data_IF_851533774142
#
_entry.id   IF_851533774142
#
_cell.length_a   1.000
_cell.length_b   1.000
_cell.length_c   1.000
_cell.angle_alpha   90.00
_cell.angle_beta   90.00
_cell.angle_gamma   90.00
#
_symmetry.space_group_name_H-M   'P 1'
#
loop_
_entity.id
_entity.type
_entity.pdbx_description
1 polymer ?
#
# COMPACT_ATOMS: atom_id res chain seq x y z
N UNK A 1 -10.96 -11.14 8.89
CA UNK A 1 -11.64 -10.44 9.76
C UNK A 1 -12.25 -9.72 9.48
N UNK A 2 -12.08 -8.01 9.69
CA UNK A 2 -13.29 -7.36 10.03
C UNK A 2 -14.01 -7.57 8.45
N UNK A 3 -13.35 -7.67 7.56
CA UNK A 3 -14.44 -7.76 5.90
C UNK A 3 -15.13 -9.21 6.22
N UNK A 4 -15.35 -9.40 7.49
CA UNK A 4 -15.92 -11.08 7.35
C UNK A 4 -15.91 -11.80 6.08
N UNK A 5 -14.26 -12.07 5.37
CA UNK A 5 -14.10 -12.74 4.48
C UNK A 5 -13.31 -14.11 5.04
N UNK A 6 -13.24 -15.17 4.64
CA UNK A 6 -12.31 -16.37 4.84
C UNK A 6 -11.16 -15.94 4.03
N UNK A 7 -10.08 -16.79 4.20
CA UNK A 7 -8.88 -17.07 3.85
C UNK A 7 -8.75 -17.23 2.46
N UNK A 8 -9.59 -17.92 1.67
CA UNK A 8 -9.76 -18.92 0.94
C UNK A 8 -10.25 -17.41 0.09
N UNK A 9 -11.04 -16.72 -0.02
CA UNK A 9 -11.95 -15.76 -0.96
C UNK A 9 -11.24 -14.00 -0.36
N UNK A 10 -10.07 -14.06 0.31
CA UNK A 10 -9.60 -12.81 0.79
C UNK A 10 -8.20 -13.71 -0.40
N UNK A 11 -7.38 -14.56 -0.23
CA UNK A 11 -6.44 -15.16 -1.05
C UNK A 11 -6.73 -14.89 -2.71
N UNK A 12 -8.13 -15.20 -3.23
CA UNK A 12 -8.71 -15.09 -4.49
C UNK A 12 -8.49 -13.69 -5.11
N UNK A 13 -9.13 -12.81 -3.72
CA UNK A 13 -9.31 -11.63 -4.41
C UNK A 13 -8.08 -10.70 -4.58
N UNK A 14 -6.82 -10.73 -3.98
CA UNK A 14 -5.69 -10.21 -3.68
C UNK A 14 -4.80 -10.85 -4.71
N UNK A 15 -5.33 -12.20 -5.29
CA UNK A 15 -4.28 -12.79 -6.59
C UNK A 15 -5.28 -12.02 -7.55
N UNK A 16 -7.06 -12.17 -8.16
CA UNK A 16 -7.52 -11.02 -8.83
C UNK A 16 -6.73 -9.49 -8.71
N UNK A 17 -6.75 -8.72 -7.93
CA UNK A 17 -5.78 -7.64 -8.02
C UNK A 17 -4.57 -7.89 -8.81
N UNK A 18 -3.44 -8.20 -8.02
CA UNK A 18 -2.28 -8.63 -8.72
C UNK A 18 -2.08 -9.22 -9.95
N UNK A 19 -3.27 -9.99 -10.63
CA UNK A 19 -3.31 -10.40 -11.88
C UNK A 19 -3.58 -9.25 -12.79
N UNK A 20 -4.43 -8.36 -12.54
CA UNK A 20 -4.62 -7.06 -13.15
C UNK A 20 -3.61 -6.02 -13.28
N UNK A 21 -2.82 -5.83 -12.12
CA UNK A 21 -1.49 -5.50 -11.79
C UNK A 21 -0.42 -5.90 -13.02
N UNK A 22 -0.65 -7.00 -12.92
CA UNK A 22 0.55 -7.90 -13.75
C UNK A 22 0.16 -7.78 -15.42
N UNK A 23 -1.27 -7.57 -15.63
CA UNK A 23 -1.63 -7.57 -17.21
C UNK A 23 -1.48 -5.61 -17.84
N UNK A 24 -0.86 -4.23 -16.51
CA UNK A 24 -0.65 -3.51 -17.00
C UNK A 24 0.53 -3.33 -17.43
N UNK A 25 1.76 -3.99 -16.38
CA UNK A 25 3.17 -4.32 -16.66
C UNK A 25 3.06 -4.95 -18.03
N UNK A 26 2.60 -5.52 -18.36
CA UNK A 26 2.71 -6.40 -19.62
C UNK A 26 2.68 -5.47 -20.95
N UNK A 27 1.83 -4.77 -21.06
CA UNK A 27 1.99 -3.85 -21.64
C UNK A 27 2.90 -2.22 -21.50
N UNK A 28 3.48 -2.17 -20.57
CA UNK A 28 4.14 -1.11 -20.03
C UNK A 28 6.09 -1.71 -20.96
N UNK A 29 6.22 -0.75 -21.98
CA UNK A 29 7.53 -0.81 -22.42
C UNK A 29 8.83 -1.06 -21.29
N UNK A 30 8.43 -0.12 -20.20
CA UNK A 30 9.42 0.00 -19.03
C UNK A 30 9.37 -1.10 -18.01
N UNK A 31 8.33 -1.79 -17.65
CA UNK A 31 8.38 -2.72 -16.94
C UNK A 31 9.22 -3.92 -17.02
N UNK A 32 10.04 -3.95 -15.82
CA UNK A 32 11.19 -5.08 -15.84
C UNK A 32 10.77 -6.68 -15.99
N UNK A 33 8.88 -6.90 -15.38
CA UNK A 33 8.59 -8.11 -16.00
C UNK A 33 7.53 -7.73 -16.90
N UNK A 34 7.15 -8.33 -18.26
CA UNK A 34 6.42 -7.58 -18.72
C UNK A 34 5.17 -9.17 -19.24
N UNK A 35 5.56 -10.16 -17.96
CA UNK A 35 4.84 -11.74 -17.80
C UNK A 35 3.00 -11.20 -17.62
N UNK A 36 2.37 -11.02 -18.27
CA UNK A 36 0.50 -11.35 -17.90
C UNK A 36 0.48 -12.45 -16.82
N UNK A 37 0.11 -12.96 -15.71
CA UNK A 37 -0.40 -13.63 -15.09
C UNK A 37 -1.78 -13.94 -14.61
N UNK A 38 -2.29 -15.05 -14.65
CA UNK A 38 -3.72 -14.85 -13.86
C UNK A 38 -3.89 -14.96 -12.79
N UNK A 39 -5.38 -15.07 -11.71
CA UNK A 39 -5.10 -15.19 -10.52
C UNK A 39 -4.60 -16.55 -10.12
N UNK A 40 -4.66 -17.75 -10.38
CA UNK A 40 -4.61 -19.38 -10.21
C UNK A 40 -3.11 -19.37 -10.46
N UNK A 41 -2.30 -18.72 -11.43
CA UNK A 41 -0.80 -18.70 -11.42
C UNK A 41 0.01 -17.91 -9.96
N UNK A 42 -0.72 -16.33 -9.65
CA UNK A 42 -0.57 -15.79 -8.27
C UNK A 42 -0.73 -16.60 -7.11
N UNK A 43 -1.99 -17.44 -7.02
CA UNK A 43 -2.21 -18.18 -5.98
C UNK A 43 -1.28 -19.56 -6.26
N UNK A 44 -0.55 -19.90 -7.07
CA UNK A 44 -0.34 -21.45 -7.28
C UNK A 44 1.19 -21.22 -6.46
N UNK A 45 1.37 -21.95 -5.68
CA UNK A 45 2.47 -22.12 -4.66
C UNK A 45 3.46 -23.37 -5.20
N UNK A 46 5.07 -22.71 -5.74
CA UNK A 46 6.19 -23.13 -6.76
C UNK A 46 7.24 -23.07 -6.18
N UNK A 47 8.46 -23.59 -6.28
CA UNK A 47 9.62 -22.92 -5.88
C UNK A 47 10.06 -21.89 -6.44
N UNK A 48 9.54 -20.89 -7.11
CA UNK A 48 9.36 -19.76 -7.51
C UNK A 48 8.42 -18.87 -7.36
N UNK A 49 7.60 -19.07 -6.44
CA UNK A 49 6.33 -18.78 -5.99
C UNK A 49 5.94 -19.00 -4.57
N UNK A 50 6.77 -19.60 -3.65
CA UNK A 50 6.60 -20.00 -2.14
C UNK A 50 6.14 -18.72 -1.30
N UNK A 51 5.56 -19.75 -0.43
CA UNK A 51 5.09 -18.61 0.69
C UNK A 51 6.36 -17.89 1.45
N UNK A 52 5.96 -16.69 1.72
CA UNK A 52 6.76 -15.33 2.28
C UNK A 52 6.89 -15.06 3.56
N UNK A 53 5.12 -14.63 3.57
CA UNK A 53 4.66 -14.13 4.91
C UNK A 53 3.12 -14.33 4.26
N UNK A 54 2.30 -14.98 5.54
CA UNK A 54 0.66 -14.66 5.16
C UNK A 54 0.63 -13.62 5.23
N UNK A 55 -0.19 -13.46 3.99
CA UNK A 55 -0.80 -14.05 2.75
C UNK A 55 -0.29 -14.11 1.43
N UNK A 56 0.97 -13.68 1.89
CA UNK A 56 1.32 -13.31 0.35
C UNK A 56 2.81 -14.35 -0.06
N UNK A 57 2.47 -14.58 -1.12
CA UNK A 57 3.81 -15.88 -2.31
C UNK A 57 4.63 -14.85 -2.70
N UNK A 58 5.61 -15.13 -2.93
CA UNK A 58 6.61 -14.77 -3.29
C UNK A 58 6.33 -13.12 -5.00
N UNK A 59 5.53 -13.59 -6.03
CA UNK A 59 5.10 -12.82 -6.56
C UNK A 59 4.24 -11.58 -6.43
N UNK A 60 3.52 -12.07 -5.28
CA UNK A 60 2.93 -10.42 -4.33
C UNK A 60 3.71 -9.71 -3.71
N UNK A 61 5.17 -9.65 -3.40
CA UNK A 61 6.15 -8.88 -2.81
C UNK A 61 6.79 -8.13 -3.95
N UNK A 62 7.18 -7.14 -3.46
CA UNK A 62 8.30 -6.01 -4.34
C UNK A 62 8.88 -6.44 -5.20
N UNK A 63 9.79 -6.54 -6.15
CA UNK A 63 10.48 -6.78 -6.87
C UNK A 63 11.66 -5.81 -6.61
N UNK A 64 12.63 -5.52 -5.87
CA UNK A 64 13.84 -4.49 -6.01
C UNK A 64 14.74 -4.90 -6.50
N UNK A 65 15.04 -6.28 -7.02
CA UNK A 65 16.07 -6.58 -8.03
C UNK A 65 16.13 -6.22 -9.69
N UNK A 66 16.14 -4.29 -9.61
CA UNK A 66 16.26 -4.18 -10.72
C UNK A 66 16.95 -2.91 -10.87
N UNK A 67 17.54 -2.53 -12.64
CA UNK A 67 18.21 -1.85 -12.88
C UNK A 67 17.31 -0.32 -13.76
N UNK A 68 16.42 0.44 -12.79
CA UNK A 68 15.74 1.41 -13.39
C UNK A 68 15.88 2.80 -13.17
N UNK A 69 15.74 3.59 -13.64
CA UNK A 69 16.09 4.95 -13.67
C UNK A 69 14.70 6.08 -14.01
N UNK A 70 14.08 6.78 -13.72
CA UNK A 70 13.40 7.76 -14.30
C UNK A 70 14.26 9.38 -13.66
N UNK A 71 13.35 10.25 -14.39
CA UNK A 71 14.13 11.52 -14.38
C UNK A 71 12.72 12.25 -14.91
N UNK A 72 12.03 13.90 -13.73
CA UNK A 72 11.14 14.55 -13.77
C UNK A 72 12.13 15.91 -14.11
N UNK A 73 11.95 16.32 -15.20
CA UNK A 73 12.49 17.92 -15.52
C UNK A 73 10.98 18.86 -15.34
N UNK A 74 11.57 19.52 -14.23
CA UNK A 74 10.51 20.65 -13.86
C UNK A 74 11.06 22.25 -14.18
N UNK A 75 10.27 22.69 -14.48
CA UNK A 75 10.76 24.31 -15.02
C UNK A 75 9.15 25.53 -15.26
N UNK A 76 9.25 26.52 -14.51
CA UNK A 76 8.52 27.67 -15.43
C UNK A 76 8.18 27.40 -16.48
N UNK A 77 6.68 28.19 -16.77
CA UNK A 77 6.40 28.33 -18.41
C UNK A 77 6.88 29.06 -19.00
N UNK A 78 7.78 30.36 -18.08
CA UNK A 78 8.65 31.50 -18.97
C UNK A 78 9.35 30.68 -19.24
N UNK A 79 10.30 29.37 -18.38
CA UNK A 79 11.56 29.36 -19.10
C UNK A 79 11.04 27.85 -19.98
N UNK A 80 9.81 27.34 -19.90
CA UNK A 80 9.76 26.37 -21.48
C UNK A 80 9.75 27.16 -22.23
N UNK A 81 8.86 28.41 -22.59
CA UNK A 81 8.85 29.04 -23.32
C UNK A 81 9.97 29.78 -24.05
N UNK A 82 10.88 30.00 -23.36
CA UNK A 82 12.48 30.74 -23.62
C UNK A 82 12.90 29.91 -24.22
N UNK A 83 13.02 28.39 -24.39
CA UNK A 83 13.79 27.13 -24.69
C UNK A 83 12.95 26.57 -25.68
N UNK A 84 11.98 27.18 -26.00
CA UNK A 84 10.77 26.42 -27.31
C UNK A 84 10.76 25.20 -27.08
N UNK A 85 10.68 24.85 -25.73
CA UNK A 85 9.66 23.26 -25.48
C UNK A 85 8.42 22.94 -25.72
N UNK A 86 7.96 22.03 -26.62
CA UNK A 86 6.81 22.66 -27.22
C UNK A 86 5.55 22.35 -25.86
N UNK A 87 4.38 22.93 -26.58
CA UNK A 87 3.30 23.11 -25.04
C UNK A 87 2.74 21.58 -25.35
N UNK A 88 2.72 20.28 -25.98
CA UNK A 88 1.81 19.64 -26.06
C UNK A 88 3.00 18.76 -24.99
N UNK A 89 4.12 18.97 -24.41
CA UNK A 89 4.85 18.18 -23.65
C UNK A 89 4.65 18.84 -22.81
N UNK A 90 4.13 19.37 -21.70
CA UNK A 90 3.68 20.03 -20.76
C UNK A 90 2.91 19.38 -20.07
N UNK A 91 2.90 18.98 -18.49
CA UNK A 91 2.00 18.28 -17.67
C UNK A 91 2.81 19.48 -16.36
N UNK A 92 1.30 19.81 -15.84
CA UNK A 92 1.50 20.32 -14.15
C UNK A 92 1.12 19.82 -13.01
N UNK A 93 1.84 20.30 -12.20
CA UNK A 93 1.45 19.71 -10.78
C UNK A 93 -0.17 20.54 -10.69
N UNK A 94 -0.83 19.95 -10.16
CA UNK A 94 -2.07 21.04 -9.78
C UNK A 94 -2.40 20.94 -8.37
N UNK A 95 -1.81 19.56 -7.66
CA UNK A 95 -1.72 20.10 -5.90
C UNK A 95 -0.99 18.79 -5.61
N UNK A 96 -0.23 18.37 -4.53
CA UNK A 96 0.14 17.95 -3.53
C UNK A 96 -0.18 18.03 -1.78
N UNK A 97 -0.21 17.18 -1.43
CA UNK A 97 -0.35 16.66 -0.19
C UNK A 97 0.71 15.77 0.72
N UNK A 98 1.02 16.06 1.79
CA UNK A 98 1.97 14.92 2.64
C UNK A 98 1.63 14.71 3.76
N UNK A 99 1.98 14.01 4.80
CA UNK A 99 1.39 13.59 5.86
C UNK A 99 1.63 12.05 6.36
N UNK A 100 1.92 11.60 7.52
CA UNK A 100 2.44 10.19 7.90
C UNK A 100 1.14 10.25 9.16
N UNK A 101 1.10 8.59 9.19
CA UNK A 101 0.59 8.10 10.60
C UNK A 101 1.32 8.43 11.47
N UNK A 102 0.67 7.42 12.85
CA UNK A 102 1.61 7.12 14.14
C UNK A 102 2.70 6.22 13.44
N UNK A 103 4.05 7.31 13.86
CA UNK A 103 5.10 6.96 13.50
C UNK A 103 5.25 5.72 13.57
N UNK A 104 5.31 4.62 14.97
CA UNK A 104 4.84 3.13 15.18
C UNK A 104 3.41 2.58 14.83
N UNK A 105 3.84 1.44 14.33
CA UNK A 105 2.59 0.71 13.66
C UNK A 105 1.96 0.40 15.21
N UNK A 106 2.75 -0.32 16.22
CA UNK A 106 2.32 -0.62 17.58
C UNK A 106 1.03 0.72 18.06
N UNK A 107 1.58 1.47 18.04
CA UNK A 107 0.91 3.14 18.26
C UNK A 107 -0.86 3.08 17.28
N UNK A 108 -1.03 2.76 16.23
CA UNK A 108 -2.01 2.86 15.31
C UNK A 108 -3.39 2.50 15.73
N UNK A 109 -4.48 3.08 16.02
CA UNK A 109 -5.73 2.57 16.76
C UNK A 109 -6.48 1.51 15.90
N UNK A 110 -6.06 0.84 14.52
CA UNK A 110 -6.59 -0.23 13.89
C UNK A 110 -5.51 -0.51 12.65
N UNK A 111 -5.45 -1.71 12.44
CA UNK A 111 -4.81 -1.92 10.83
C UNK A 111 -5.56 -2.34 9.86
N UNK A 112 -6.50 -1.87 9.78
CA UNK A 112 -7.63 -1.57 8.51
C UNK A 112 -8.07 -0.25 8.10
N UNK A 113 -7.22 0.47 8.85
CA UNK A 113 -7.74 2.32 8.70
C UNK A 113 -6.45 2.56 8.01
N UNK A 114 -6.40 4.05 7.49
CA UNK A 114 -5.02 4.78 7.27
C UNK A 114 -5.72 5.84 7.52
N UNK A 115 -5.94 6.47 8.12
CA UNK A 115 -6.59 8.44 8.49
C UNK A 115 -5.62 8.68 7.61
N UNK A 116 -4.32 8.71 7.55
CA UNK A 116 -3.43 9.91 6.95
C UNK A 116 -3.65 10.02 5.59
N UNK A 117 -3.91 8.53 4.79
CA UNK A 117 -4.14 8.04 3.46
C UNK A 117 -5.35 8.88 3.00
N UNK A 118 -6.73 8.64 4.23
CA UNK A 118 -7.93 9.54 3.53
C UNK A 118 -8.15 10.97 4.06
N UNK A 119 -6.93 11.55 4.27
CA UNK A 119 -7.02 13.15 4.82
C UNK A 119 -6.23 13.51 3.93
N UNK A 120 -5.20 12.88 3.34
CA UNK A 120 -4.30 13.44 2.24
C UNK A 120 -4.85 13.77 1.06
N UNK A 121 -5.19 12.36 0.77
CA UNK A 121 -5.84 12.39 -0.27
C UNK A 121 -6.95 13.17 -0.82
N UNK A 122 -7.80 13.10 0.05
CA UNK A 122 -8.90 14.16 0.17
C UNK A 122 -8.86 15.69 -0.20
N UNK A 123 -7.44 15.85 0.96
CA UNK A 123 -6.75 17.25 0.87
C UNK A 123 -6.39 17.69 -0.45
N UNK A 124 -5.55 16.83 -0.81
CA UNK A 124 -4.85 16.83 -2.49
C UNK A 124 -6.25 16.97 -3.62
N UNK A 125 -6.96 16.40 -3.12
CA UNK A 125 -8.35 16.59 -4.08
C UNK A 125 -8.77 17.82 -4.12
N UNK A 126 -9.49 18.10 -2.72
CA UNK A 126 -10.34 19.19 -2.78
C UNK A 126 -8.59 20.69 -3.29
N UNK A 127 -7.54 20.95 -2.70
CA UNK A 127 -6.83 21.82 -3.23
C UNK A 127 -6.86 22.12 -4.76
N UNK A 128 -6.76 20.68 -5.53
CA UNK A 128 -7.05 20.92 -7.30
C UNK A 128 -8.61 20.85 -7.40
N UNK A 129 -9.54 21.20 -6.68
CA UNK A 129 -10.96 21.41 -7.10
C UNK A 129 -11.73 20.26 -7.69
N UNK A 130 -11.63 18.92 -7.18
CA UNK A 130 -11.52 17.68 -8.07
C UNK A 130 -12.48 16.67 -7.06
N UNK A 131 -13.00 15.79 -7.13
CA UNK A 131 -13.55 14.63 -6.86
C UNK A 131 -13.29 13.35 -7.01
N UNK A 132 -12.90 12.04 -6.53
CA UNK A 132 -12.23 11.24 -6.86
C UNK A 132 -12.86 10.69 -8.15
N UNK A 133 -13.80 10.68 -8.76
CA UNK A 133 -14.66 10.16 -9.85
C UNK A 133 -13.99 11.44 -11.03
N UNK A 134 -13.75 12.67 -10.89
CA UNK A 134 -12.57 13.29 -11.98
C UNK A 134 -11.62 13.02 -12.09
N UNK A 135 -11.08 12.28 -11.46
CA UNK A 135 -9.71 11.38 -11.84
C UNK A 135 -9.92 10.43 -12.52
N UNK A 136 -9.49 10.36 -13.86
CA UNK A 136 -9.28 8.70 -14.38
C UNK A 136 -8.45 8.06 -14.42
N UNK A 137 -6.94 8.79 -13.85
CA UNK A 137 -5.47 7.99 -14.36
C UNK A 137 -5.50 7.84 -12.68
N UNK A 138 -4.47 6.42 -12.61
CA UNK A 138 -4.96 6.39 -10.73
C UNK A 138 -3.55 5.27 -10.49
N UNK A 139 -2.37 6.05 -10.03
CA UNK A 139 -1.19 4.71 -9.72
C UNK A 139 -0.84 5.12 -8.41
N UNK A 140 -1.83 3.87 -7.60
CA UNK A 140 -1.34 3.75 -6.21
C UNK A 140 -0.15 2.85 -5.93
N UNK A 141 0.57 3.70 -5.02
CA UNK A 141 1.75 2.68 -4.69
C UNK A 141 1.40 1.05 -4.08
N UNK A 142 1.76 0.44 -4.82
CA UNK A 142 1.74 -1.17 -4.76
C UNK A 142 3.02 -2.14 -3.84
N UNK A 143 3.51 -2.02 -2.96
CA UNK A 143 4.81 -2.85 -2.52
C UNK A 143 4.30 -4.34 -2.07
N UNK A 144 2.80 -4.88 -1.83
CA UNK A 144 2.10 -5.63 -1.17
C UNK A 144 -0.08 -5.18 -1.39
N UNK A 145 0.10 -6.29 -1.21
CA UNK A 145 -1.60 -5.67 -1.75
C UNK A 145 -2.07 -5.26 -0.65
N UNK A 146 -2.02 -5.14 0.56
CA UNK A 146 -2.29 -4.51 1.27
C UNK A 146 -2.65 -3.13 1.19
N UNK A 147 -1.47 -2.36 0.56
CA UNK A 147 -1.04 -0.79 0.38
C UNK A 147 -1.93 -0.51 -0.89
N UNK A 148 -2.30 -1.19 -1.55
CA UNK A 148 -3.73 -0.96 -2.43
C UNK A 148 -4.63 -0.56 -1.46
N UNK A 149 -4.81 -1.58 -0.99
CA UNK A 149 -6.48 -1.76 -0.20
C UNK A 149 -7.08 -0.94 0.45
N UNK A 150 -5.73 -0.54 1.50
CA UNK A 150 -5.60 0.48 2.13
C UNK A 150 -5.92 1.90 1.22
N UNK A 151 -4.88 2.07 0.58
CA UNK A 151 -5.32 3.30 -0.24
C UNK A 151 -6.80 3.34 -1.17
N UNK A 152 -7.05 2.42 -1.91
CA UNK A 152 -8.30 2.04 -2.46
C UNK A 152 -9.22 2.37 -1.80
N UNK A 153 -9.43 1.92 -0.48
CA UNK A 153 -10.56 2.30 0.66
C UNK A 153 -10.71 3.46 0.96
N UNK A 154 -9.72 3.96 1.35
CA UNK A 154 -9.02 5.28 1.74
C UNK A 154 -9.35 6.40 0.38
N UNK A 155 -9.31 5.99 -0.36
CA UNK A 155 -9.99 6.94 -1.49
C UNK A 155 -10.97 7.38 -2.06
N UNK A 156 -12.00 6.15 -1.21
CA UNK A 156 -13.08 5.75 -2.24
C UNK A 156 -12.74 4.85 -3.24
N UNK A 157 -11.90 4.31 -3.80
CA UNK A 157 -11.98 3.74 -5.19
C UNK A 157 -11.98 2.67 -5.04
N UNK A 158 -12.79 1.80 -6.09
CA UNK A 158 -13.05 0.26 -6.07
C UNK A 158 -11.74 -0.53 -6.38
N UNK A 159 -11.95 -2.05 -5.78
CA UNK A 159 -10.02 -2.51 -5.99
C UNK A 159 -10.29 -2.93 -7.47
N UNK A 160 -11.82 -3.33 -8.17
CA UNK A 160 -11.55 -3.27 -9.37
C UNK A 160 -11.45 -2.65 -10.63
N UNK A 161 -11.61 -1.05 -10.23
CA UNK A 161 -10.63 -0.25 -11.38
C UNK A 161 -8.99 -0.40 -11.72
N UNK A 162 -8.79 0.31 -12.17
CA UNK A 162 -7.12 0.30 -12.93
C UNK A 162 -6.64 1.27 -11.90
N UNK A 163 -5.95 0.66 -10.36
CA UNK A 163 -5.16 1.10 -9.93
C UNK A 163 -3.93 1.42 -9.85
N UNK A 164 -3.17 1.39 -11.40
CA UNK A 164 -1.97 1.35 -11.45
C UNK A 164 -1.80 1.51 -12.99
N UNK A 165 -0.87 2.82 -13.21
CA UNK A 165 -0.64 2.68 -14.71
C UNK A 165 0.95 2.40 -14.95
N UNK A 166 1.77 1.97 -14.44
CA UNK A 166 2.98 1.34 -14.48
C UNK A 166 2.78 -0.59 -14.28
N UNK A 167 1.90 -0.82 -13.43
CA UNK A 167 1.63 -1.90 -13.22
C UNK A 167 2.37 -2.64 -11.91
N UNK A 168 2.58 -1.64 -11.01
CA UNK A 168 2.96 -2.45 -9.55
C UNK A 168 4.48 -2.47 -9.30
N UNK A 169 4.94 -2.34 -7.88
CA UNK A 169 6.11 -2.76 -7.97
C UNK A 169 6.85 -4.24 -8.03
N UNK A 170 5.79 -5.36 -8.01
CA UNK A 170 6.28 -6.52 -8.35
C UNK A 170 6.56 -6.60 -9.69
N UNK A 171 5.77 -6.40 -10.73
CA UNK A 171 5.75 -6.36 -12.03
C UNK A 171 6.61 -5.56 -12.53
N UNK A 172 6.08 -4.20 -12.68
CA UNK A 172 7.29 -3.08 -13.34
C UNK A 172 8.31 -2.92 -12.50
N UNK A 173 8.30 -3.06 -11.42
CA UNK A 173 10.37 -2.87 -10.74
C UNK A 173 9.73 -2.13 -9.70
N UNK A 174 10.33 -2.14 -8.52
CA UNK A 174 10.29 -1.53 -7.82
C UNK A 174 11.91 -1.27 -7.07
N UNK A 175 12.66 -0.24 -7.67
CA UNK A 175 13.76 0.59 -7.44
C UNK A 175 14.21 1.02 -6.03
N UNK A 176 14.53 0.33 -4.55
CA UNK A 176 14.06 0.80 -3.80
C UNK A 176 12.92 1.58 -3.47
N UNK A 177 13.13 2.96 -3.10
CA UNK A 177 12.94 4.50 -2.94
C UNK A 177 11.82 4.51 -4.25
N UNK A 178 12.76 4.35 -5.40
CA UNK A 178 12.07 5.22 -6.60
C UNK A 178 10.98 5.37 -7.41
N UNK A 179 9.91 4.17 -7.07
CA UNK A 179 8.86 3.75 -7.88
C UNK A 179 8.38 5.05 -8.44
N UNK A 180 7.78 5.79 -7.29
CA UNK A 180 6.55 6.83 -7.62
C UNK A 180 7.23 7.71 -8.35
N UNK A 181 8.75 7.75 -8.58
CA UNK A 181 8.97 8.92 -10.28
C UNK A 181 8.39 8.35 -11.71
N UNK A 182 8.91 6.73 -11.37
CA UNK A 182 8.40 6.44 -12.61
C UNK A 182 6.37 6.06 -12.78
N UNK A 183 5.95 6.12 -11.75
CA UNK A 183 4.41 6.28 -11.60
C UNK A 183 4.34 7.96 -12.32
N UNK A 184 4.86 8.62 -11.81
CA UNK A 184 4.35 10.16 -11.98
C UNK A 184 5.03 9.92 -13.19
N UNK A 185 6.28 10.05 -14.08
CA UNK A 185 6.89 9.69 -15.69
C UNK A 185 5.66 9.02 -16.57
N UNK A 186 5.14 7.79 -16.04
CA UNK A 186 3.85 7.29 -16.41
C UNK A 186 2.89 8.30 -16.83
N UNK A 187 2.42 8.98 -15.75
CA UNK A 187 0.97 9.93 -16.03
C UNK A 187 1.43 11.03 -16.20
N UNK A 188 2.56 11.38 -16.55
CA UNK A 188 3.15 12.30 -17.56
C UNK A 188 2.47 11.89 -19.17
N UNK A 189 3.39 10.67 -19.81
CA UNK A 189 3.49 10.42 -20.86
C UNK A 189 1.92 10.22 -20.76
N UNK A 190 0.65 9.41 -20.17
CA UNK A 190 -0.54 9.51 -20.20
C UNK A 190 -1.62 10.57 -20.68
N UNK A 191 -1.19 11.50 -19.49
CA UNK A 191 -1.81 13.00 -19.78
C UNK A 191 -1.60 13.89 -20.92
N UNK A 192 -0.45 13.47 -21.77
CA UNK A 192 0.14 13.78 -22.92
C UNK A 192 -0.43 13.46 -23.93
N UNK A 193 -0.93 12.14 -23.88
CA UNK A 193 -1.50 11.20 -24.99
C UNK A 193 -3.23 11.78 -25.30
N UNK A 194 -3.82 12.32 -23.77
CA UNK A 194 -5.30 12.43 -23.27
C UNK A 194 -5.36 13.79 -22.35
N UNK A 195 -5.29 14.59 -22.83
CA UNK A 195 -4.80 16.20 -22.13
C UNK A 195 -6.24 16.70 -21.41
N UNK A 196 -7.12 16.17 -21.91
CA UNK A 196 -8.55 16.29 -20.88
C UNK A 196 -8.60 15.60 -19.54
N UNK A 197 -7.79 14.55 -19.22
CA UNK A 197 -7.97 13.61 -18.10
C UNK A 197 -6.97 14.33 -17.03
N UNK A 198 -7.34 13.93 -15.88
CA UNK A 198 -6.36 14.09 -14.77
C UNK A 198 -6.04 12.73 -13.95
N UNK A 199 -4.98 13.42 -13.67
CA UNK A 199 -4.06 11.97 -12.75
C UNK A 199 -3.64 12.44 -11.32
N UNK A 200 -4.09 11.13 -10.51
CA UNK A 200 -3.73 10.99 -8.94
C UNK A 200 -2.50 9.84 -9.02
N UNK A 201 -1.42 9.90 -8.28
CA UNK A 201 -0.22 9.60 -7.66
C UNK A 201 -0.65 9.41 -6.21
N UNK A 202 -0.51 8.53 -5.43
CA UNK A 202 -0.13 8.30 -4.20
C UNK A 202 1.46 7.66 -3.85
N UNK A 203 2.03 8.02 -2.95
CA UNK A 203 3.27 7.78 -2.74
C UNK A 203 3.22 6.94 -1.25
N UNK A 204 3.82 5.90 -0.95
CA UNK A 204 3.58 5.60 0.36
C UNK A 204 5.20 5.18 0.43
N UNK A 205 5.20 5.14 2.02
CA UNK A 205 6.70 5.49 2.50
C UNK A 205 6.54 4.26 3.94
N UNK A 206 7.69 3.22 3.95
CA UNK A 206 7.53 2.52 5.50
C UNK A 206 6.89 1.71 5.00
N UNK A 207 5.34 1.32 6.64
CA UNK A 207 4.87 0.23 6.82
C UNK A 207 2.98 0.75 6.49
N UNK A 208 3.26 1.59 5.02
CA UNK A 208 2.13 2.17 5.12
C UNK A 208 2.13 3.28 6.58
N UNK A 209 3.30 4.46 6.56
CA UNK A 209 3.49 5.13 7.41
C UNK A 209 3.65 7.24 6.77
N UNK A 210 4.21 6.63 5.69
CA UNK A 210 3.96 8.34 5.10
C UNK A 210 3.53 8.05 3.77
N UNK A 211 2.87 9.04 3.83
CA UNK A 211 2.17 9.38 2.66
C UNK A 211 2.39 10.82 1.78
N UNK A 212 2.38 10.70 0.16
CA UNK A 212 2.37 11.86 -0.53
C UNK A 212 1.36 11.65 -1.78
N UNK A 213 1.16 12.76 -2.12
CA UNK A 213 -0.44 12.92 -3.00
C UNK A 213 0.20 13.70 -3.94
N UNK A 214 -0.21 13.42 -5.24
CA UNK A 214 0.02 14.54 -6.05
C UNK A 214 -1.48 14.29 -7.19
N UNK A 215 -1.56 15.33 -7.71
CA UNK A 215 -2.59 15.64 -9.16
C UNK A 215 -1.91 16.16 -9.67
N UNK A 216 -2.23 15.90 -11.15
CA UNK A 216 -1.60 16.72 -12.43
C UNK A 216 -2.52 16.43 -13.61
N UNK A 217 -2.50 17.53 -14.65
CA UNK A 217 -2.75 17.39 -15.81
C UNK A 217 -1.96 18.27 -16.83
N UNK A 218 -2.52 17.91 -18.36
CA UNK A 218 -1.99 18.99 -19.37
C UNK A 218 -2.15 20.46 -19.75
N UNK A 219 -3.44 20.80 -18.60
CA UNK A 219 -3.42 22.01 -18.49
C UNK A 219 -3.29 22.96 -17.32
N UNK A 220 -2.70 24.09 -16.58
CA UNK A 220 -2.59 24.55 -15.78
C UNK A 220 -3.68 24.55 -14.91
N UNK A 221 -3.60 24.35 -13.26
CA UNK A 221 -4.68 24.65 -12.49
C UNK A 221 -5.30 26.17 -12.16
N UNK A 222 -5.96 26.03 -12.46
CA UNK A 222 -6.97 27.81 -12.49
C UNK A 222 -6.65 28.36 -10.94
N UNK A 223 -6.04 27.81 -10.51
CA UNK A 223 -5.77 28.68 -9.09
C UNK A 223 -4.69 29.01 -8.66
N UNK A 224 -3.20 28.18 -9.48
CA UNK A 224 -1.74 27.63 -9.35
C UNK A 224 -1.29 26.92 -8.62
N UNK A 225 -0.63 25.89 -8.98
CA UNK A 225 -0.75 24.82 -8.05
C UNK A 225 -0.45 24.88 -6.32
N UNK A 226 -0.72 24.26 -5.71
CA UNK A 226 -1.21 24.30 -4.16
C UNK A 226 -0.66 23.42 -3.54
N UNK A 227 -0.17 23.15 -2.16
CA UNK A 227 0.53 22.37 -1.28
C UNK A 227 -0.19 22.29 -0.04
N UNK A 228 -0.76 21.62 0.69
CA UNK A 228 -1.29 21.29 2.14
C UNK A 228 -0.61 20.40 2.71
N UNK A 229 -0.25 20.42 4.35
CA UNK A 229 -0.53 18.91 5.23
C UNK A 229 -1.60 18.70 6.11
N UNK A 230 -2.54 17.79 5.99
CA UNK A 230 -3.59 17.60 7.08
C UNK A 230 -2.83 17.39 8.33
N UNK A 231 -1.42 17.01 8.21
CA UNK A 231 -0.57 16.54 9.85
C UNK A 231 -1.47 16.64 11.27
N UNK A 232 -1.85 17.62 11.97
CA UNK A 232 -2.65 18.00 12.64
C UNK A 232 -3.78 17.44 12.80
N UNK A 233 -4.62 17.31 11.94
CA UNK A 233 -5.74 16.98 12.08
C UNK A 233 -5.58 14.80 12.39
N UNK A 234 -4.66 14.11 11.24
CA UNK A 234 -4.26 12.83 11.76
C UNK A 234 -3.47 12.48 13.35
N UNK A 235 -2.76 13.60 13.68
CA UNK A 235 -2.12 13.59 15.03
C UNK A 235 -2.97 13.57 15.97
N UNK A 236 -4.68 13.93 16.24
CA UNK A 236 -5.30 13.74 16.79
C UNK A 236 -6.24 12.75 16.62
N UNK A 237 -5.95 11.76 15.60
CA UNK A 237 -7.02 10.90 15.78
C UNK A 237 -6.42 9.89 16.82
N UNK A 238 -7.51 8.82 17.21
CA UNK A 238 -6.91 8.06 18.27
C UNK A 238 -5.91 7.33 17.61
N UNK A 239 -4.92 7.27 19.10
CA UNK A 239 -3.90 6.18 19.02
C UNK A 239 -3.61 4.96 20.18
N UNK A 240 -3.30 3.75 20.21
CA UNK A 240 -2.84 3.14 21.24
C UNK A 240 -2.00 2.99 21.90
N UNK A 241 -2.11 2.89 23.33
CA UNK A 241 -0.95 2.59 24.22
C UNK A 241 -0.42 0.86 24.27
N UNK A 242 0.84 0.88 23.80
CA UNK A 242 1.23 -0.58 24.36
C UNK A 242 1.03 -1.45 26.00
N UNK A 243 1.36 -2.38 25.58
CA UNK A 243 1.62 -3.01 27.46
C UNK A 243 2.90 -3.87 26.98
N UNK A 244 3.64 -3.64 27.56
CA UNK A 244 4.82 -4.42 27.75
C UNK A 244 5.16 -5.41 28.83
N UNK A 245 6.52 -6.36 28.71
CA UNK A 245 6.96 -7.11 30.27
C UNK A 245 5.45 -7.67 29.91
N UNK A 246 5.17 -7.68 31.73
CA UNK A 246 4.26 -8.42 32.59
C UNK A 246 3.15 -7.80 32.54
N UNK A 247 2.92 -5.98 31.95
CA UNK A 247 2.03 -5.60 31.43
C UNK A 247 1.12 -6.24 30.76
N UNK A 248 1.20 -6.56 29.78
CA UNK A 248 0.88 -7.87 28.89
C UNK A 248 0.40 -8.87 29.05
N UNK A 249 0.62 -9.74 30.70
CA UNK A 249 -0.07 -10.54 31.16
C UNK A 249 -1.51 -10.76 31.29
N UNK A 250 -1.77 -11.57 30.73
CA UNK A 250 -3.65 -11.69 31.40
C UNK A 250 -4.61 -12.31 29.84
N UNK A 251 -5.77 -12.06 29.86
CA UNK A 251 -6.67 -12.27 29.09
C UNK A 251 -6.47 -11.12 28.01
N UNK A 252 -6.11 -11.63 26.60
CA UNK A 252 -6.64 -10.18 25.79
C UNK A 252 -7.21 -11.13 24.21
N UNK A 253 -7.29 -10.64 22.97
CA UNK A 253 -7.89 -10.62 21.63
C UNK A 253 -6.77 -10.50 20.56
N UNK A 254 -6.80 -11.93 19.64
CA UNK A 254 -5.96 -11.50 18.63
C UNK A 254 -6.29 -10.22 17.40
N UNK A 255 -5.70 -9.34 17.40
CA UNK A 255 -6.17 -8.72 16.41
C UNK A 255 -5.89 -8.20 15.13
N UNK A 256 -4.54 -8.88 14.89
CA UNK A 256 -4.04 -9.59 13.53
C UNK A 256 -2.88 -9.86 13.86
N UNK A 257 -2.51 -10.96 12.56
CA UNK A 257 -1.16 -11.64 12.56
C UNK A 257 -0.57 -12.08 11.23
N UNK A 258 0.58 -12.30 11.36
CA UNK A 258 1.18 -13.03 10.52
C UNK A 258 2.00 -14.23 10.69
N UNK A 259 2.29 -15.20 9.44
CA UNK A 259 3.02 -16.49 9.84
C UNK A 259 3.98 -16.03 8.72
N UNK A 260 5.45 -16.12 9.37
CA UNK A 260 6.91 -16.22 8.64
C UNK A 260 6.50 -17.93 7.88
N UNK A 261 7.36 -17.72 6.45
CA UNK A 261 7.91 -18.95 6.32
C UNK A 261 9.47 -19.00 5.61
N UNK A 262 9.82 -20.07 5.46
CA UNK A 262 11.26 -20.62 5.34
C UNK A 262 11.43 -20.10 4.18
N UNK A 263 12.15 -20.94 3.37
CA UNK A 263 12.42 -21.15 2.02
C UNK A 263 12.36 -22.39 1.28
N UNK A 264 11.95 -23.80 2.07
CA UNK A 264 11.30 -24.49 1.49
C UNK A 264 9.53 -24.19 1.30
N UNK A 265 9.15 -23.27 1.97
CA UNK A 265 7.70 -22.77 2.21
C UNK A 265 6.83 -23.02 3.67
N UNK A 266 8.13 -23.83 4.15
CA UNK A 266 7.27 -24.64 5.45
C UNK A 266 7.03 -22.65 6.84
N UNK A 267 5.77 -23.50 7.55
CA UNK A 267 5.73 -21.91 8.89
C UNK A 267 7.18 -22.36 9.58
N UNK A 268 7.41 -21.38 10.04
CA UNK A 268 8.72 -20.79 11.03
C UNK A 268 8.12 -19.90 12.08
N UNK A 269 7.48 -18.96 12.35
CA UNK A 269 7.51 -18.16 13.07
C UNK A 269 5.77 -17.14 13.03
N UNK A 270 5.50 -17.02 14.11
CA UNK A 270 4.23 -16.35 14.26
C UNK A 270 4.39 -15.13 14.70
N UNK A 271 3.76 -13.89 13.76
CA UNK A 271 3.86 -12.95 14.94
C UNK A 271 2.40 -12.31 14.35
N UNK A 272 2.08 -11.26 15.91
CA UNK A 272 0.56 -11.51 16.39
C UNK A 272 0.21 -9.90 17.51
N UNK A 273 -0.42 -9.13 16.60
CA UNK A 273 -0.90 -8.11 17.36
C UNK A 273 -2.53 -8.76 18.42
N UNK A 274 -2.03 -8.42 19.88
CA UNK A 274 -2.83 -8.75 20.62
C UNK A 274 -4.04 -7.01 21.18
N UNK A 275 -4.72 -7.24 21.84
CA UNK A 275 -5.37 -6.05 22.22
C UNK A 275 -6.14 -6.67 23.57
N UNK A 276 -5.36 -6.29 24.63
CA UNK A 276 -6.44 -6.47 26.31
C UNK A 276 -7.59 -5.91 26.34
N UNK A 277 -8.27 -5.80 27.40
CA UNK A 277 -9.53 -5.48 27.48
C UNK A 277 -9.64 -3.85 28.27
N UNK A 278 -8.18 -3.24 28.66
CA UNK A 278 -8.05 -1.76 28.47
C UNK A 278 -7.75 -1.32 27.33
N UNK A 279 -7.55 -1.75 26.07
CA UNK A 279 -7.27 -1.37 24.82
C UNK A 279 -5.97 -1.15 24.17
N UNK A 280 -5.19 -1.72 25.41
CA UNK A 280 -3.73 -1.74 25.21
C UNK A 280 -3.35 -2.11 24.30
N UNK A 281 -2.15 -2.65 23.38
CA UNK A 281 -2.09 -3.33 22.62
C UNK A 281 -0.93 -4.15 23.22
N UNK A 282 -0.68 -5.27 22.77
CA UNK A 282 0.55 -6.72 23.21
C UNK A 282 1.33 -7.06 21.69
N UNK A 283 2.08 -7.71 21.71
CA UNK A 283 2.88 -8.37 20.89
C UNK A 283 2.93 -10.06 21.23
N UNK A 284 3.15 -10.62 20.04
CA UNK A 284 3.71 -11.94 20.12
C UNK A 284 4.35 -12.08 19.01
N UNK A 285 5.84 -12.91 19.28
CA UNK A 285 6.52 -13.20 18.42
C UNK A 285 7.27 -14.69 19.13
N UNK A 286 6.37 -16.05 18.21
CA UNK A 286 6.54 -17.18 18.66
C UNK A 286 7.42 -17.75 17.57
N UNK A 287 8.62 -18.47 18.18
CA UNK A 287 8.93 -19.47 17.09
C UNK A 287 8.69 -20.94 17.05
N UNK A 288 7.54 -20.93 17.95
CA UNK A 288 6.98 -22.27 18.21
C UNK A 288 6.00 -22.76 16.44
N UNK A 289 6.59 -24.22 15.60
CA UNK A 289 6.35 -24.36 14.68
C UNK A 289 5.24 -24.48 14.85
N UNK A 290 4.63 -25.51 15.39
CA UNK A 290 3.04 -25.58 15.75
C UNK A 290 2.16 -25.12 16.08
N UNK A 291 2.39 -23.71 16.88
CA UNK A 291 1.62 -22.55 17.00
C UNK A 291 1.48 -21.90 15.24
N UNK A 292 2.84 -21.86 14.67
CA UNK A 292 3.16 -20.94 13.58
C UNK A 292 1.92 -21.94 12.79
N UNK A 293 1.99 -23.51 12.43
CA UNK A 293 1.18 -23.89 11.57
C UNK A 293 0.01 -24.04 11.63
N UNK A 294 -0.68 -23.72 12.86
CA UNK A 294 -1.73 -23.86 13.70
C UNK A 294 -2.40 -22.26 12.83
N UNK A 295 -1.78 -21.21 13.32
CA UNK A 295 -2.47 -19.79 12.48
C UNK A 295 -1.98 -19.72 11.08
N UNK A 296 -1.30 -20.28 10.32
CA UNK A 296 -1.55 -20.90 9.07
C UNK A 296 -2.56 -21.19 8.57
N UNK A 297 -2.92 -21.89 9.28
CA UNK A 297 -4.46 -23.02 8.53
C UNK A 297 -5.85 -22.45 8.62
N UNK A 298 -5.89 -21.82 9.70
CA UNK A 298 -7.44 -21.22 10.60
C UNK A 298 -7.06 -19.52 10.88
N UNK A 299 -8.19 -19.39 10.76
CA UNK A 299 -8.31 -17.42 11.40
C UNK A 299 -8.59 -17.36 12.45
N UNK A 300 -7.89 -16.74 12.92
CA UNK A 300 -7.53 -16.64 14.74
C UNK A 300 -8.19 -15.20 15.04
N UNK A 301 -8.10 -14.11 14.37
CA UNK A 301 -8.63 -12.83 14.43
C UNK A 301 -9.89 -12.72 15.42
N UNK A 302 -9.62 -12.13 16.40
CA UNK A 302 -10.77 -12.21 17.22
C UNK A 302 -11.32 -13.03 18.12
N UNK A 303 -10.06 -13.92 18.18
CA UNK A 303 -10.17 -15.09 19.17
C UNK A 303 -9.67 -14.97 20.45
N UNK A 304 -9.91 -15.39 21.79
CA UNK A 304 -9.55 -14.76 23.05
C UNK A 304 -8.14 -15.60 23.34
N UNK A 305 -7.33 -15.40 24.06
CA UNK A 305 -6.29 -15.74 24.42
C UNK A 305 -5.51 -15.21 25.36
N UNK A 306 -4.74 -16.17 25.94
CA UNK A 306 -3.86 -15.74 27.61
C UNK A 306 -2.39 -15.30 26.98
N UNK A 307 -2.48 -14.03 27.34
CA UNK A 307 -0.62 -13.90 27.33
C UNK A 307 0.13 -13.92 28.72
N UNK A 308 1.09 -14.73 28.47
CA UNK A 308 2.39 -14.83 29.51
C UNK A 308 2.51 -13.66 30.06
N UNK A 309 3.23 -12.75 28.75
CA UNK A 309 3.72 -11.77 29.28
C UNK A 309 3.86 -11.07 27.54
N UNK A 310 4.80 -9.79 26.92
CA UNK A 310 5.20 -9.24 26.00
C UNK A 310 5.60 -10.13 25.10
N UNK A 311 5.60 -10.99 24.26
CA UNK A 311 5.91 -11.80 23.41
C UNK A 311 5.44 -12.90 22.93
N UNK A 312 5.00 -13.41 24.13
CA UNK A 312 4.48 -14.55 24.51
C UNK A 312 3.31 -15.45 24.91
N UNK A 313 2.70 -16.26 24.17
CA UNK A 313 1.25 -16.56 24.35
C UNK A 313 1.46 -17.54 25.18
N UNK A 314 0.49 -17.99 26.37
CA UNK A 314 0.19 -18.91 27.34
C UNK A 314 -0.05 -20.38 25.81
N UNK A 315 0.65 -21.62 26.43
CA UNK A 315 0.39 -22.71 25.70
C UNK A 315 -1.11 -22.98 25.98
N UNK A 316 -1.98 -23.45 25.36
CA UNK A 316 -3.25 -23.99 25.24
C UNK A 316 -3.32 -25.28 25.97
#
# INVERSE_FOLDING_TARGET
>A
AAARRSIADHDRRIAELWSRFSAVASRNPFAWSRTAMTADEVLAVSPDNRMIGLPYRKVMNSNNQVNLAAALVMCSVEKAESLGVPRDRWVFPWSGTDCHEHQFVSNRWSFADTPAVRLGGERALQLAGLGIDDVSLVDLYSCFPSAVQLGAQSLGLELTRQLTLTGGLSFAGGPWNNYVMHAIATAMMRLREQPGERALVWANGGYATKHAFGTYAATPPPGGFRHESPQSEVDASPKRELALGDDARGAATIEAYTVMHDRSGAPERLIAATLLDDGRRAWVNSADVGLATEFAHEEHVGRRVTMRRSGELASA
#
